data_IF_670212673526
#
_entry.id   IF_670212673526
#
_cell.length_a   1.000
_cell.length_b   1.000
_cell.length_c   1.000
_cell.angle_alpha   90.00
_cell.angle_beta   90.00
_cell.angle_gamma   90.00
#
_symmetry.space_group_name_H-M   'P 1'
#
loop_
_entity.id
_entity.type
_entity.pdbx_description
1 polymer ?
#
# COMPACT_ATOMS: atom_id res chain seq x y z
N UNK A 1 8.91 -2.08 2.63
CA UNK A 1 9.28 -3.04 2.15
C UNK A 1 9.33 -4.40 3.15
N UNK A 2 9.78 -3.22 4.16
CA UNK A 2 9.94 -4.24 5.24
C UNK A 2 8.88 -4.96 5.92
N UNK A 3 9.04 -6.55 6.40
CA UNK A 3 7.69 -7.13 6.47
C UNK A 3 7.58 -7.28 8.47
N UNK A 4 6.75 -8.16 8.53
CA UNK A 4 6.77 -8.39 9.82
C UNK A 4 8.29 -8.61 10.49
N UNK A 5 8.26 -10.01 9.99
CA UNK A 5 9.40 -11.05 10.06
C UNK A 5 10.44 -10.69 8.70
N UNK A 6 11.66 -9.97 8.88
CA UNK A 6 12.77 -9.81 7.80
C UNK A 6 13.97 -10.15 8.18
N UNK A 7 14.53 -11.42 7.11
CA UNK A 7 15.94 -11.84 7.25
C UNK A 7 17.06 -10.75 7.02
N UNK A 8 17.55 -9.91 7.43
CA UNK A 8 18.06 -8.73 7.19
C UNK A 8 17.39 -7.72 6.41
N UNK A 9 18.03 -6.84 5.89
CA UNK A 9 17.54 -5.52 4.72
C UNK A 9 16.59 -5.78 3.66
N UNK A 10 15.24 -5.19 3.46
CA UNK A 10 14.41 -5.72 2.36
C UNK A 10 14.30 -4.27 1.14
N UNK A 11 14.42 -3.99 0.26
CA UNK A 11 14.70 -2.61 -0.60
C UNK A 11 15.26 -1.31 -0.02
N UNK A 12 15.96 -1.38 0.90
CA UNK A 12 16.64 -0.41 1.74
C UNK A 12 15.68 -0.06 2.92
N UNK A 13 14.50 -0.77 3.10
CA UNK A 13 13.98 -0.94 4.80
C UNK A 13 14.30 -1.93 5.33
N UNK A 14 15.03 -1.70 6.43
CA UNK A 14 14.88 -2.25 7.84
C UNK A 14 14.30 -2.43 8.48
N UNK A 15 13.26 -0.95 8.95
CA UNK A 15 12.12 -1.40 9.99
C UNK A 15 10.55 -0.85 9.54
N UNK A 16 9.61 -0.87 9.35
CA UNK A 16 8.29 -0.86 8.78
C UNK A 16 7.99 0.81 9.23
N UNK A 17 8.17 1.65 8.83
CA UNK A 17 7.67 3.32 9.62
C UNK A 17 6.47 3.67 10.06
N UNK A 18 5.95 3.35 8.63
CA UNK A 18 4.20 3.16 9.00
C UNK A 18 3.57 2.54 9.85
N UNK A 19 3.32 1.10 9.63
CA UNK A 19 3.17 0.24 10.61
C UNK A 19 3.23 0.38 12.00
N UNK A 20 4.68 1.16 12.20
CA UNK A 20 4.97 1.45 13.88
C UNK A 20 3.96 2.57 14.27
N UNK A 21 4.16 3.90 13.04
CA UNK A 21 3.04 4.40 13.40
C UNK A 21 1.57 4.27 13.53
N UNK A 22 0.84 3.61 12.47
CA UNK A 22 -0.41 3.24 12.59
C UNK A 22 -0.63 2.52 14.12
N UNK A 23 -0.06 1.37 14.67
CA UNK A 23 0.43 0.86 15.63
C UNK A 23 0.36 1.39 17.25
N UNK A 24 0.93 2.46 17.12
CA UNK A 24 1.32 3.90 17.51
C UNK A 24 -0.23 4.82 17.97
N UNK A 25 -0.47 4.66 16.59
CA UNK A 25 -1.77 5.88 16.79
C UNK A 25 -3.18 4.82 16.93
N UNK A 26 -3.37 3.76 16.79
CA UNK A 26 -4.24 2.78 17.66
C UNK A 26 -3.91 3.10 18.87
N UNK A 27 -2.90 2.47 19.71
CA UNK A 27 -2.72 2.37 20.94
C UNK A 27 -3.01 3.64 21.88
N UNK A 28 -2.34 5.00 20.96
CA UNK A 28 -2.80 6.08 21.97
C UNK A 28 -3.84 6.99 21.82
N UNK A 29 -4.64 6.96 20.31
CA UNK A 29 -5.73 7.98 20.09
C UNK A 29 -7.07 6.82 19.75
N UNK A 30 -7.05 5.43 20.08
CA UNK A 30 -8.11 4.76 19.08
C UNK A 30 -8.56 4.80 18.20
N UNK A 31 -7.49 5.65 17.05
CA UNK A 31 -7.53 5.39 15.56
C UNK A 31 -7.75 3.75 15.07
N UNK A 32 -8.65 3.28 14.27
CA UNK A 32 -9.14 2.11 14.21
C UNK A 32 -8.71 1.63 12.64
N UNK A 33 -9.69 2.74 11.75
CA UNK A 33 -9.95 2.30 10.42
C UNK A 33 -8.33 3.53 9.35
N UNK A 34 -7.80 2.81 9.12
CA UNK A 34 -6.50 3.63 8.34
C UNK A 34 -6.19 2.54 6.85
N UNK A 35 -6.20 4.61 6.00
CA UNK A 35 -5.89 4.09 4.79
C UNK A 35 -4.74 4.69 4.35
N UNK A 36 -3.98 3.49 3.67
CA UNK A 36 -2.52 3.87 3.06
C UNK A 36 -2.82 3.86 1.63
N UNK A 37 -1.99 4.83 1.00
CA UNK A 37 -1.65 4.74 -0.55
C UNK A 37 -0.19 5.27 -0.31
N UNK A 38 -0.16 3.95 -1.29
CA UNK A 38 1.20 3.55 -1.50
C UNK A 38 1.69 4.02 -2.78
N UNK A 39 2.14 5.69 -2.88
CA UNK A 39 2.96 6.21 -4.43
C UNK A 39 4.49 5.87 -4.55
N UNK A 40 4.89 4.72 -3.84
CA UNK A 40 5.94 5.41 -4.63
C UNK A 40 6.26 3.68 -5.64
N UNK A 41 6.90 3.58 -6.68
CA UNK A 41 6.68 2.98 -7.90
C UNK A 41 7.22 1.76 -7.69
N UNK A 42 7.59 1.11 -6.61
CA UNK A 42 7.70 -0.77 -6.26
C UNK A 42 6.67 -0.34 -4.90
N UNK A 43 6.02 -1.80 -5.55
CA UNK A 43 4.89 -2.40 -4.03
C UNK A 43 5.53 -2.30 -2.89
N UNK A 44 4.33 -1.96 -2.07
CA UNK A 44 4.61 -1.72 -0.01
C UNK A 44 4.82 -3.23 -0.11
N UNK A 45 5.59 -4.51 -0.23
CA UNK A 45 4.84 -5.77 -0.15
C UNK A 45 5.05 -5.62 1.44
N UNK A 46 5.72 -5.34 1.91
CA UNK A 46 5.78 -5.02 3.58
C UNK A 46 4.79 -5.06 4.32
N UNK A 47 3.75 -3.58 3.94
CA UNK A 47 3.02 -3.01 4.32
C UNK A 47 1.74 -3.89 3.99
N UNK A 48 1.37 -4.27 2.67
CA UNK A 48 1.09 -5.48 2.53
C UNK A 48 0.51 -6.71 3.53
N UNK A 49 1.78 -6.93 4.00
CA UNK A 49 2.25 -8.51 4.42
C UNK A 49 1.52 -8.26 5.68
N UNK A 50 2.31 -7.18 6.58
CA UNK A 50 1.98 -6.77 7.84
C UNK A 50 0.27 -7.06 8.38
N UNK A 51 -0.27 -6.20 7.25
CA UNK A 51 -2.04 -5.56 7.19
C UNK A 51 -3.09 -6.72 6.32
N UNK A 52 -2.26 -7.78 5.77
CA UNK A 52 -3.12 -8.40 4.96
C UNK A 52 -3.90 -9.11 5.71
N UNK A 53 -4.65 -9.45 6.82
CA UNK A 53 -5.95 -9.91 7.23
C UNK A 53 -5.93 -9.00 8.71
N UNK A 54 -6.17 -7.55 8.21
CA UNK A 54 -6.61 -6.73 9.01
C UNK A 54 -7.43 -5.78 8.42
N UNK A 55 -8.93 -6.27 8.74
CA UNK A 55 -9.98 -5.46 7.91
C UNK A 55 -10.37 -3.95 8.22
N UNK A 56 -9.45 -3.18 9.50
CA UNK A 56 -9.93 -1.98 9.80
C UNK A 56 -8.75 -1.02 9.17
N UNK A 57 -7.44 -1.58 7.70
CA UNK A 57 -6.43 -1.11 7.13
C UNK A 57 -6.67 -1.70 5.40
N UNK A 58 -6.77 -0.26 5.12
CA UNK A 58 -7.13 0.09 3.35
C UNK A 58 -5.89 -0.09 2.99
N UNK A 59 -5.28 -1.01 2.38
CA UNK A 59 -3.83 -0.91 1.74
C UNK A 59 -3.97 -0.62 0.30
N UNK A 60 -3.42 0.86 -0.07
CA UNK A 60 -3.59 0.72 -1.91
C UNK A 60 -2.34 1.04 -2.32
N UNK A 61 -1.65 -0.16 -3.36
CA UNK A 61 -0.89 0.33 -3.93
C UNK A 61 -0.90 0.70 -5.52
N UNK A 62 -0.78 1.64 -5.90
CA UNK A 62 -0.26 2.09 -7.62
C UNK A 62 1.18 1.70 -7.78
N UNK A 63 1.89 0.67 -8.88
CA UNK A 63 3.20 0.36 -8.38
C UNK A 63 3.63 -0.01 -10.24
N UNK A 64 4.62 0.31 -10.47
CA UNK A 64 5.48 -0.60 -11.81
C UNK A 64 5.08 -2.02 -11.46
N UNK A 65 4.87 -3.00 -12.29
CA UNK A 65 4.39 -4.13 -12.25
C UNK A 65 5.90 -5.12 -11.86
N UNK A 66 5.21 -6.08 -11.01
CA UNK A 66 6.34 -7.05 -10.60
C UNK A 66 7.44 -7.47 -11.33
N UNK A 67 6.58 -7.89 -12.06
CA UNK A 67 7.20 -8.57 -13.36
C UNK A 67 8.20 -8.14 -14.02
N UNK A 68 8.35 -6.64 -14.17
CA UNK A 68 9.18 -5.91 -14.44
C UNK A 68 10.33 -4.90 -13.87
N UNK A 69 9.66 -4.81 -12.18
CA UNK A 69 10.32 -4.06 -11.00
C UNK A 69 10.13 -4.96 -9.97
N UNK A 70 11.46 -4.59 -8.79
CA UNK A 70 11.46 -5.20 -7.42
C UNK A 70 10.45 -4.75 -7.06
N UNK A 71 9.79 -5.23 -5.84
CA UNK A 71 9.97 -6.80 -5.39
C UNK A 71 9.87 -7.68 -6.05
N UNK A 72 9.00 -8.09 -7.32
CA UNK A 72 8.25 -9.25 -7.84
C UNK A 72 7.16 -9.63 -7.22
N UNK A 73 6.13 -9.06 -6.64
CA UNK A 73 5.27 -9.48 -6.06
C UNK A 73 3.98 -7.92 -6.32
N UNK A 74 2.68 -8.08 -5.56
CA UNK A 74 1.94 -6.89 -5.87
C UNK A 74 0.84 -7.04 -6.96
N UNK A 75 0.18 -8.22 -7.37
CA UNK A 75 -0.48 -8.56 -7.85
C UNK A 75 -2.18 -8.35 -8.25
N UNK A 76 -2.73 -8.18 -8.89
CA UNK A 76 -4.12 -7.91 -8.78
C UNK A 76 -4.97 -8.94 -8.16
N UNK A 77 -4.42 -9.93 -8.10
CA UNK A 77 -5.56 -11.44 -7.32
C UNK A 77 -5.14 -11.29 -5.98
N UNK A 78 -4.17 -10.31 -5.27
CA UNK A 78 -3.71 -10.56 -4.06
C UNK A 78 -4.38 -9.43 -3.24
N UNK A 79 -5.88 -9.75 -2.99
CA UNK A 79 -7.01 -8.69 -2.54
C UNK A 79 -7.17 -9.02 -1.16
N UNK A 80 -5.70 -9.26 0.04
CA UNK A 80 -6.04 -9.75 1.59
C UNK A 80 -6.36 -10.77 1.70
N UNK A 81 -6.24 -10.87 3.36
CA UNK A 81 -7.08 -12.13 3.69
C UNK A 81 -8.15 -12.89 4.33
N UNK A 82 -8.74 -14.11 4.74
CA UNK A 82 -10.15 -14.50 4.91
C UNK A 82 -11.04 -13.38 5.40
N UNK A 83 -10.38 -12.45 6.29
CA UNK A 83 -10.99 -11.80 7.30
C UNK A 83 -10.69 -10.43 6.58
N UNK A 84 -10.15 -10.14 5.81
CA UNK A 84 -10.31 -8.86 5.31
C UNK A 84 -9.90 -8.45 3.49
N UNK A 85 -10.93 -9.58 3.05
CA UNK A 85 -11.24 -9.62 1.32
C UNK A 85 -11.17 -7.84 1.22
N UNK A 86 -10.83 -7.73 -0.01
CA UNK A 86 -11.06 -6.43 -0.27
C UNK A 86 -10.26 -5.16 0.41
N UNK A 87 -9.65 -5.06 1.33
CA UNK A 87 -8.90 -4.69 1.80
C UNK A 87 -7.20 -4.10 1.39
N UNK A 88 -6.93 -4.99 0.56
CA UNK A 88 -5.62 -4.61 -0.13
C UNK A 88 -5.57 -4.70 -1.32
N UNK A 89 -5.62 -3.54 -2.65
CA UNK A 89 -5.48 -3.04 -3.68
C UNK A 89 -4.37 -2.87 -4.29
N UNK A 90 -4.13 -3.59 -5.47
CA UNK A 90 -2.95 -3.44 -6.15
C UNK A 90 -3.40 -2.94 -7.42
N UNK A 91 -2.82 -2.34 -8.06
CA UNK A 91 -2.64 -1.81 -9.42
C UNK A 91 -0.96 -1.64 -9.68
N UNK A 92 -1.04 -2.70 -10.80
CA UNK A 92 0.00 -3.05 -11.14
C UNK A 92 0.11 -2.38 -12.82
N UNK A 93 1.02 -1.08 -12.78
CA UNK A 93 0.96 -0.34 -14.06
C UNK A 93 2.23 -1.27 -14.60
N UNK A 94 2.03 -1.07 -15.91
CA UNK A 94 2.57 -1.15 -16.96
C UNK A 94 3.82 0.10 -17.04
N UNK A 95 5.10 -0.30 -17.54
CA UNK A 95 6.33 0.35 -18.01
C UNK A 95 6.18 1.49 -18.38
N UNK A 96 6.65 2.51 -17.70
CA UNK A 96 6.36 4.45 -18.56
C UNK A 96 4.94 4.73 -18.29
N UNK A 97 4.31 4.17 -17.39
CA UNK A 97 2.87 4.88 -17.36
C UNK A 97 3.46 6.24 -16.56
N UNK A 98 2.70 7.46 -17.29
CA UNK A 98 2.94 8.34 -17.32
C UNK A 98 1.87 9.49 -16.36
N UNK A 99 1.90 9.99 -15.85
CA UNK A 99 1.04 11.38 -15.20
C UNK A 99 -0.55 11.18 -15.56
N UNK A 100 -0.74 11.10 -17.15
CA UNK A 100 -2.09 10.57 -16.89
C UNK A 100 -2.70 9.63 -16.68
N UNK A 101 -1.98 8.54 -16.84
CA UNK A 101 -2.58 7.21 -16.10
C UNK A 101 -2.85 6.72 -14.29
N UNK A 102 -1.39 7.77 -13.99
CA UNK A 102 -1.66 7.67 -12.50
C UNK A 102 -2.83 8.32 -11.84
N UNK A 103 -2.55 9.72 -12.73
CA UNK A 103 -4.29 10.62 -12.45
C UNK A 103 -5.39 10.49 -12.36
N UNK A 104 -5.70 8.88 -13.59
CA UNK A 104 -6.98 8.16 -14.10
C UNK A 104 -7.16 7.81 -12.39
N UNK A 105 -5.94 6.67 -12.52
CA UNK A 105 -5.78 5.54 -10.95
C UNK A 105 -6.39 6.58 -9.97
N UNK A 106 -6.14 7.53 -9.40
CA UNK A 106 -6.42 8.66 -8.11
C UNK A 106 -7.68 8.55 -8.34
N UNK A 107 -8.11 9.57 -9.64
CA UNK A 107 -9.40 9.88 -9.46
C UNK A 107 -10.42 8.88 -9.62
N UNK A 108 -10.71 7.83 -10.36
CA UNK A 108 -11.70 7.04 -10.90
C UNK A 108 -11.46 6.00 -9.87
N UNK A 109 -10.15 5.48 -9.11
CA UNK A 109 -10.19 4.32 -8.67
C UNK A 109 -9.94 4.56 -6.89
N UNK A 110 -8.55 5.12 -6.71
CA UNK A 110 -8.32 5.65 -5.43
C UNK A 110 -9.13 6.54 -4.54
N UNK A 111 -9.64 8.21 -4.79
CA UNK A 111 -10.43 8.26 -3.99
C UNK A 111 -11.71 8.20 -3.86
N UNK A 112 -12.55 7.39 -4.89
CA UNK A 112 -14.05 6.97 -4.85
C UNK A 112 -13.99 5.27 -3.83
N UNK A 113 -12.76 4.84 -3.41
CA UNK A 113 -12.32 3.51 -2.62
C UNK A 113 -12.02 4.37 -1.21
N UNK A 114 -11.25 5.47 -1.04
CA UNK A 114 -11.09 6.22 0.15
C UNK A 114 -12.47 6.77 0.89
N UNK A 115 -13.27 7.15 -0.24
CA UNK A 115 -15.09 7.87 -0.20
C UNK A 115 -15.84 6.39 0.69
N UNK A 116 -15.63 5.41 0.22
CA UNK A 116 -16.34 3.59 0.32
C UNK A 116 -15.92 3.48 1.73
N UNK A 117 -14.49 3.25 2.03
CA UNK A 117 -14.17 3.27 3.71
C UNK A 117 -14.44 3.91 4.29
N UNK A 118 -14.11 5.13 4.16
CA UNK A 118 -14.48 6.09 4.95
C UNK A 118 -12.92 6.02 6.27
N UNK A 119 -11.59 6.02 6.07
CA UNK A 119 -10.85 5.90 6.72
C UNK A 119 -11.13 7.70 7.97
N UNK A 120 -10.10 6.92 9.15
CA UNK A 120 -10.10 7.91 10.46
C UNK A 120 -9.53 8.59 9.89
N UNK A 121 -7.96 8.02 9.58
CA UNK A 121 -6.22 8.95 8.78
C UNK A 121 -6.21 8.32 7.31
N UNK A 122 -5.40 9.37 6.77
CA UNK A 122 -4.79 8.78 5.23
C UNK A 122 -3.53 8.96 5.72
N UNK A 123 -3.28 7.65 5.27
CA UNK A 123 -1.16 7.75 5.17
C UNK A 123 -0.77 7.53 3.91
N UNK A 124 -0.17 8.25 3.37
CA UNK A 124 1.06 8.56 2.31
C UNK A 124 2.34 7.38 2.32
N UNK A 125 2.12 6.33 1.68
CA UNK A 125 3.65 6.06 1.19
C UNK A 125 4.76 7.03 0.28
N UNK A 126 5.29 8.00 0.55
CA UNK A 126 5.42 8.98 -0.75
C UNK A 126 6.55 8.58 -1.71
N UNK A 127 6.82 7.65 -1.85
CA UNK A 127 7.75 7.25 -3.12
C UNK A 127 7.96 8.62 -4.27
N UNK A 128 9.18 8.89 -4.89
CA UNK A 128 9.37 9.61 -5.81
C UNK A 128 9.87 9.02 -6.72
N UNK A 129 10.00 7.87 -6.68
CA UNK A 129 10.99 6.96 -7.75
C UNK A 129 10.58 7.17 -9.05
N UNK A 130 9.15 7.19 -8.96
CA UNK A 130 8.27 7.56 -9.99
C UNK A 130 8.43 8.80 -10.82
N UNK A 131 8.87 9.51 -11.04
CA UNK A 131 9.51 10.61 -11.26
C UNK A 131 9.93 9.80 -12.59
N UNK A 132 9.49 10.60 -13.74
CA UNK A 132 9.85 10.56 -15.42
C UNK A 132 9.08 10.41 -16.37
#
# INVERSE_FOLDING_TARGET
>A
HAMRVAHGNRGFCNINNEAIMIEYLRQKYGIKRVAIVDTDVHHGDGTQEIYWHDPDVLFISFHQDGRTLYPGSGFVEELGGPLAHGTTINLPLAPKTTDAGILYAIDELILPMLEDFKPDIVINSAGQDNHY
#
